data_IF_717841108752
#
_entry.id   IF_717841108752
#
_cell.length_a   1.000
_cell.length_b   1.000
_cell.length_c   1.000
_cell.angle_alpha   90.00
_cell.angle_beta   90.00
_cell.angle_gamma   90.00
#
_symmetry.space_group_name_H-M   'P 1'
#
loop_
_entity.id
_entity.type
_entity.pdbx_description
1 polymer ?
#
# COMPACT_ATOMS: atom_id res chain seq x y z
N UNK A 1 -14.79 -7.72 11.51
CA UNK A 1 -15.61 -8.29 9.84
C UNK A 1 -16.16 -6.94 9.88
N UNK A 2 -16.70 -6.92 8.37
CA UNK A 2 -17.67 -5.69 7.97
C UNK A 2 -17.87 -5.76 6.35
N UNK A 3 -19.08 -5.36 5.78
CA UNK A 3 -19.06 -4.17 4.78
C UNK A 3 -18.60 -3.08 4.83
N UNK A 4 -17.93 -2.74 4.01
CA UNK A 4 -17.30 -1.22 4.07
C UNK A 4 -17.56 -0.19 3.07
N UNK A 5 -18.35 0.60 3.86
CA UNK A 5 -18.81 1.85 2.82
C UNK A 5 -18.08 2.56 1.67
N UNK A 6 -17.43 2.61 0.91
CA UNK A 6 -17.00 2.81 -0.38
C UNK A 6 -15.98 4.11 -0.46
N UNK A 7 -17.10 5.13 0.47
CA UNK A 7 -16.52 6.61 0.61
C UNK A 7 -15.23 6.23 1.80
N UNK A 8 -15.56 5.77 2.78
CA UNK A 8 -14.84 5.85 4.10
C UNK A 8 -13.86 4.87 4.16
N UNK A 9 -13.97 3.59 3.15
CA UNK A 9 -13.00 2.43 3.17
C UNK A 9 -11.42 2.44 3.25
N UNK A 10 -10.75 3.40 2.97
CA UNK A 10 -9.44 3.40 2.87
C UNK A 10 -9.17 4.35 4.20
N UNK A 11 -9.57 5.73 4.49
CA UNK A 11 -9.55 6.12 5.81
C UNK A 11 -9.46 5.01 6.89
N UNK A 12 -10.55 4.54 7.07
CA UNK A 12 -10.98 3.35 7.98
C UNK A 12 -9.98 2.33 8.06
N UNK A 13 -9.55 1.50 7.02
CA UNK A 13 -8.95 0.45 6.89
C UNK A 13 -7.22 1.21 7.81
N UNK A 14 -6.66 2.21 7.60
CA UNK A 14 -5.59 2.82 7.80
C UNK A 14 -5.51 2.92 9.50
N UNK A 15 -7.27 3.70 9.57
CA UNK A 15 -6.91 3.55 11.30
C UNK A 15 -7.20 2.35 12.09
N UNK A 16 -7.58 1.26 11.18
CA UNK A 16 -7.53 -0.36 12.19
C UNK A 16 -6.36 -0.49 11.88
N UNK A 17 -5.44 -0.35 10.81
CA UNK A 17 -4.12 -0.53 11.14
C UNK A 17 -3.06 -0.32 12.10
N UNK A 18 -3.49 1.05 12.50
CA UNK A 18 -2.98 1.69 13.50
C UNK A 18 -3.30 1.28 15.00
N UNK A 19 -4.08 -0.11 15.29
CA UNK A 19 -4.41 -0.77 16.17
C UNK A 19 -4.25 -2.04 16.14
N UNK A 20 -3.57 -2.56 14.69
CA UNK A 20 -2.81 -3.84 14.42
C UNK A 20 -2.99 -4.77 15.86
N UNK A 21 -1.88 -4.75 16.90
CA UNK A 21 -1.69 -5.35 18.09
C UNK A 21 -3.00 -5.76 18.69
N UNK A 22 -4.57 -4.82 18.92
CA UNK A 22 -5.42 -5.74 18.83
C UNK A 22 -6.29 -6.21 18.00
N UNK A 23 -5.60 -6.83 17.01
CA UNK A 23 -6.74 -7.39 15.62
C UNK A 23 -5.81 -8.63 15.05
N UNK A 24 -6.54 -9.85 15.32
CA UNK A 24 -6.01 -11.15 15.66
C UNK A 24 -6.23 -11.09 13.32
N UNK A 25 -7.48 -10.41 12.82
CA UNK A 25 -7.98 -10.44 11.67
C UNK A 25 -8.45 -9.77 11.05
N UNK A 26 -8.75 -9.09 10.09
CA UNK A 26 -10.11 -8.22 9.10
C UNK A 26 -10.28 -8.84 8.14
N UNK A 27 -12.21 -9.20 8.14
CA UNK A 27 -12.39 -9.54 6.76
C UNK A 27 -12.95 -8.71 6.52
N UNK A 28 -13.15 -8.08 5.29
CA UNK A 28 -13.90 -6.66 4.60
C UNK A 28 -14.40 -6.95 3.38
N UNK A 29 -15.73 -6.95 2.91
CA UNK A 29 -16.51 -6.42 1.36
C UNK A 29 -16.23 -5.03 1.25
N UNK A 30 -15.32 -4.92 0.06
CA UNK A 30 -15.26 -3.89 -0.65
C UNK A 30 -15.20 -3.93 -2.30
N UNK A 31 -15.37 -3.20 -2.84
CA UNK A 31 -15.84 -2.75 -4.44
C UNK A 31 -13.94 -3.66 -5.07
N UNK A 32 -14.67 -4.16 -5.80
CA UNK A 32 -13.21 -4.97 -6.12
C UNK A 32 -12.41 -4.30 -6.52
N UNK A 33 -12.31 -3.55 -7.60
CA UNK A 33 -11.06 -2.19 -7.73
C UNK A 33 -10.40 -2.29 -6.59
N UNK A 34 -10.77 -1.54 -5.53
CA UNK A 34 -10.13 -1.58 -4.49
C UNK A 34 -9.73 -2.95 -3.90
N UNK A 35 -9.97 -3.93 -3.55
CA UNK A 35 -8.94 -5.33 -3.41
C UNK A 35 -8.16 -5.81 -4.11
N UNK A 36 -8.53 -5.15 -5.35
CA UNK A 36 -7.31 -5.75 -6.62
C UNK A 36 -5.85 -4.77 -6.37
N UNK A 37 -6.40 -3.44 -5.84
CA UNK A 37 -5.30 -2.58 -5.51
C UNK A 37 -4.35 -2.91 -4.37
N UNK A 38 -5.41 -3.08 -2.81
CA UNK A 38 -4.90 -3.87 -2.27
C UNK A 38 -3.87 -4.78 -2.25
N UNK A 39 -4.34 -5.89 -2.53
CA UNK A 39 -3.47 -7.06 -3.09
C UNK A 39 -2.41 -7.11 -4.78
N UNK A 40 -2.55 -6.02 -4.87
CA UNK A 40 -1.85 -5.62 -6.22
C UNK A 40 0.01 -6.10 -5.79
N UNK A 41 0.56 -6.78 -6.99
CA UNK A 41 1.77 -7.43 -7.10
C UNK A 41 2.75 -6.10 -7.74
N UNK A 42 4.15 -5.57 -7.58
CA UNK A 42 4.92 -4.68 -7.79
C UNK A 42 5.09 -5.03 -9.64
N UNK A 43 4.63 -3.73 -10.42
CA UNK A 43 4.80 -3.81 -11.88
C UNK A 43 3.86 -3.75 -12.23
N UNK A 44 2.55 -3.95 -11.39
CA UNK A 44 1.45 -3.99 -12.31
C UNK A 44 0.49 -2.80 -12.41
N UNK A 45 -0.58 -2.82 -13.20
CA UNK A 45 -1.18 -1.02 -13.32
C UNK A 45 -1.93 -0.81 -11.90
N UNK A 46 -2.47 -1.92 -10.87
CA UNK A 46 -2.96 -1.12 -10.08
C UNK A 46 -2.18 -0.97 -8.68
N UNK A 47 -0.89 -1.76 -8.88
CA UNK A 47 -0.09 -1.38 -7.95
C UNK A 47 0.16 0.20 -7.76
N UNK A 48 -0.05 0.29 -6.17
CA UNK A 48 0.26 1.79 -5.82
C UNK A 48 0.39 1.83 -4.15
N UNK A 49 0.28 3.11 -3.86
CA UNK A 49 0.38 3.63 -2.98
C UNK A 49 -0.51 3.05 -1.74
N UNK A 50 -1.88 2.39 -1.79
CA UNK A 50 -2.29 1.72 -0.92
C UNK A 50 -1.96 0.39 -0.65
N UNK A 51 -0.96 -0.74 -2.44
CA UNK A 51 -0.81 -1.79 -1.83
C UNK A 51 0.12 -1.55 -1.48
N UNK A 52 1.53 -1.07 -1.45
CA UNK A 52 2.43 -0.68 0.05
C UNK A 52 2.33 -0.53 1.42
N UNK A 53 1.25 0.31 1.45
CA UNK A 53 1.04 1.00 2.94
C UNK A 53 -0.11 0.14 3.35
N UNK A 54 -0.75 -0.80 3.00
CA UNK A 54 -1.22 -2.10 3.40
C UNK A 54 -0.26 -3.41 3.70
N UNK A 55 0.51 -3.47 2.95
CA UNK A 55 1.26 -4.53 2.92
C UNK A 55 2.40 -4.86 3.81
N UNK A 56 2.74 -3.72 4.00
CA UNK A 56 4.12 -3.02 4.80
C UNK A 56 3.77 -3.45 6.44
N UNK A 57 2.01 -3.59 6.70
CA UNK A 57 1.47 -3.67 8.04
C UNK A 57 0.69 -5.12 7.87
N UNK A 58 -0.05 -5.29 7.21
CA UNK A 58 -0.44 -6.88 7.03
C UNK A 58 0.04 -7.59 6.10
N UNK A 59 -0.38 -9.02 5.61
CA UNK A 59 -0.95 -9.81 4.62
C UNK A 59 -2.33 -9.77 4.72
N UNK A 60 -2.36 -9.71 2.94
CA UNK A 60 -3.41 -8.93 2.35
C UNK A 60 -3.57 -10.29 1.43
N UNK A 61 -5.02 -11.25 1.46
CA UNK A 61 -5.56 -12.21 0.81
C UNK A 61 -7.12 -11.97 0.13
N UNK A 62 -6.92 -11.47 -1.02
CA UNK A 62 -8.40 -11.36 -1.58
C UNK A 62 -9.13 -12.76 -1.65
N UNK A 63 -10.10 -13.26 -1.37
CA UNK A 63 -11.11 -14.57 -0.84
C UNK A 63 -11.66 -14.89 -1.90
N UNK A 64 -13.00 -13.93 -2.29
CA UNK A 64 -14.02 -14.14 -3.45
C UNK A 64 -14.32 -12.90 -3.45
N UNK A 65 -15.16 -13.14 -5.01
CA UNK A 65 -15.90 -11.99 -5.56
C UNK A 65 -17.20 -12.28 -5.42
N UNK A 66 -17.96 -11.01 -5.18
CA UNK A 66 -19.24 -10.74 -4.77
C UNK A 66 -20.36 -10.31 -5.99
N UNK A 67 -21.10 -10.68 -6.98
CA UNK A 67 -21.95 -9.85 -7.97
C UNK A 67 -22.90 -9.13 -7.09
N UNK A 68 -23.27 -8.24 -8.05
CA UNK A 68 -24.41 -6.80 -7.94
C UNK A 68 -25.85 -8.04 -7.28
N UNK A 69 -25.92 -8.74 -7.74
CA UNK A 69 -27.44 -9.29 -7.61
C UNK A 69 -27.27 -10.14 -6.57
N UNK A 70 -26.33 -9.97 -5.48
CA UNK A 70 -26.16 -10.03 -4.27
C UNK A 70 -26.57 -9.04 -3.13
N UNK A 71 -26.82 -8.29 -3.95
CA UNK A 71 -27.67 -6.79 -3.09
C UNK A 71 -28.40 -5.94 -3.27
N UNK A 72 -29.47 -5.33 -2.26
CA UNK A 72 -30.57 -4.76 -2.41
C UNK A 72 -30.33 -2.99 -2.07
N UNK A 73 -30.24 -2.02 -2.67
CA UNK A 73 -30.66 -2.16 -3.91
C UNK A 73 -28.66 -2.84 -4.82
N UNK A 74 -29.00 -3.31 -5.80
CA UNK A 74 -27.62 -3.66 -6.29
C UNK A 74 -26.86 -2.53 -6.21
N UNK A 75 -25.45 -2.70 -6.24
CA UNK A 75 -24.52 -2.04 -6.94
C UNK A 75 -24.08 -1.84 -8.41
N UNK A 76 -23.73 -0.96 -8.61
CA UNK A 76 -22.87 -0.86 -10.15
C UNK A 76 -21.37 -1.57 -10.43
N UNK A 77 -21.07 -2.44 -9.43
CA UNK A 77 -20.02 -3.01 -9.84
C UNK A 77 -19.53 -4.21 -8.82
N UNK A 78 -18.87 -4.80 -8.77
CA UNK A 78 -18.80 -6.02 -8.33
C UNK A 78 -17.91 -5.91 -6.78
N UNK A 79 -18.32 -6.47 -6.11
CA UNK A 79 -17.44 -6.47 -4.37
C UNK A 79 -16.53 -7.38 -4.51
N UNK A 80 -15.81 -7.72 -3.74
CA UNK A 80 -14.80 -8.80 -3.38
C UNK A 80 -14.27 -8.73 -1.62
N UNK A 81 -14.36 -9.84 -1.20
CA UNK A 81 -14.10 -10.23 0.27
C UNK A 81 -12.48 -10.03 0.22
N UNK A 82 -12.24 -9.15 1.08
CA UNK A 82 -10.71 -9.50 1.60
C UNK A 82 -10.48 -9.57 3.02
N UNK A 83 -9.19 -10.59 3.21
CA UNK A 83 -8.52 -11.12 5.01
C UNK A 83 -7.45 -10.11 4.47
N UNK A 84 -7.14 -8.81 5.91
CA UNK A 84 -6.64 -8.71 5.95
C UNK A 84 -5.95 -8.77 7.17
N UNK A 85 -4.56 -9.65 7.56
CA UNK A 85 -3.69 -10.24 8.73
C UNK A 85 -2.74 -9.08 9.11
N UNK A 86 -2.30 -8.44 10.63
CA UNK A 86 -1.52 -7.76 10.96
C UNK A 86 -0.40 -8.81 10.97
N UNK A 87 1.34 -7.94 10.13
CA UNK A 87 1.72 -9.10 10.54
C UNK A 87 2.57 -9.00 12.03
N UNK A 88 3.36 -10.24 12.42
CA UNK A 88 3.58 -10.59 13.70
C UNK A 88 4.56 -9.15 14.43
N UNK A 89 5.48 -8.90 12.78
CA UNK A 89 6.11 -7.67 13.56
C UNK A 89 6.19 -6.79 11.89
N UNK A 90 5.75 -6.05 11.69
CA UNK A 90 5.68 -4.88 11.32
C UNK A 90 7.07 -4.97 10.37
N UNK A 91 6.78 -4.64 9.11
CA UNK A 91 8.00 -4.29 8.29
C UNK A 91 9.04 -3.07 8.47
N UNK A 92 7.68 -1.92 9.09
CA UNK A 92 8.53 -0.63 8.98
C UNK A 92 8.14 -0.58 10.64
N UNK A 93 8.90 0.15 11.71
CA UNK A 93 8.55 0.42 12.36
C UNK A 93 7.24 1.70 12.69
N UNK A 94 7.01 1.48 13.89
CA UNK A 94 5.26 2.34 14.16
C UNK A 94 5.91 4.19 14.11
N UNK A 95 7.09 4.27 14.80
CA UNK A 95 7.69 5.57 14.92
C UNK A 95 7.87 6.09 13.70
N UNK A 96 8.20 5.43 12.90
CA UNK A 96 8.64 5.51 11.28
C UNK A 96 7.68 5.97 9.86
N UNK A 97 6.41 4.95 10.66
CA UNK A 97 5.39 5.20 9.65
C UNK A 97 5.02 6.22 9.37
N UNK A 98 4.66 7.45 9.85
CA UNK A 98 4.58 8.86 9.26
C UNK A 98 5.38 9.13 8.03
N UNK A 99 6.86 8.92 8.82
CA UNK A 99 7.95 9.20 7.15
C UNK A 99 7.99 8.36 6.18
N UNK A 100 7.45 7.02 6.28
CA UNK A 100 7.62 6.21 5.44
C UNK A 100 6.70 6.65 4.51
N UNK A 101 5.18 6.96 4.69
CA UNK A 101 4.43 7.12 4.23
C UNK A 101 4.81 8.49 3.24
N UNK A 102 5.13 9.55 4.26
CA UNK A 102 5.54 10.51 3.00
C UNK A 102 6.18 10.35 2.19
N UNK A 103 7.20 9.42 2.16
CA UNK A 103 8.02 8.95 0.66
C UNK A 103 7.53 8.28 -0.35
N UNK A 104 6.89 7.41 0.76
CA UNK A 104 5.61 6.34 -0.43
C UNK A 104 4.97 7.35 -1.12
N UNK A 105 4.02 8.28 -0.65
CA UNK A 105 3.34 9.11 -0.97
C UNK A 105 4.32 10.08 -2.25
N UNK A 106 5.71 10.88 -2.07
CA UNK A 106 6.48 11.15 -3.01
C UNK A 106 6.94 10.49 -4.42
N UNK A 107 7.22 8.96 -3.70
CA UNK A 107 7.63 7.77 -4.78
C UNK A 107 6.15 7.96 -5.71
N UNK A 108 4.92 7.98 -5.37
CA UNK A 108 4.12 7.46 -6.43
C UNK A 108 3.56 8.99 -7.06
N UNK A 109 3.78 10.05 -6.34
CA UNK A 109 3.28 11.32 -6.80
C UNK A 109 3.38 11.44 -8.09
N UNK A 110 4.01 10.93 -9.26
CA UNK A 110 3.75 10.98 -10.36
C UNK A 110 4.21 9.58 -10.90
N UNK A 111 3.31 8.94 -11.23
CA UNK A 111 3.02 7.33 -12.15
C UNK A 111 4.04 7.78 -13.05
N UNK A 112 4.23 8.43 -13.96
CA UNK A 112 4.68 8.58 -15.43
C UNK A 112 6.45 8.87 -15.41
N UNK A 113 6.75 9.73 -14.05
CA UNK A 113 8.01 9.95 -14.02
C UNK A 113 8.76 8.56 -13.25
N UNK A 114 10.27 9.14 -13.04
CA UNK A 114 11.47 7.96 -13.10
C UNK A 114 11.62 8.33 -11.48
N UNK A 115 12.08 7.30 -10.56
CA UNK A 115 11.95 7.46 -9.45
C UNK A 115 12.81 8.81 -9.11
N UNK A 116 13.86 9.28 -9.50
CA UNK A 116 14.46 10.12 -9.34
C UNK A 116 14.31 11.72 -9.44
N UNK A 117 13.13 11.19 -10.17
CA UNK A 117 12.36 12.54 -10.69
C UNK A 117 11.03 12.95 -9.63
N UNK A 118 10.73 11.73 -9.05
CA UNK A 118 9.52 11.64 -8.08
C UNK A 118 10.48 12.03 -6.48
N UNK A 119 11.45 11.31 -6.33
CA UNK A 119 12.23 11.95 -4.93
C UNK A 119 12.93 12.40 -4.80
N UNK A 120 13.31 13.43 -6.24
CA UNK A 120 13.86 14.94 -5.96
C UNK A 120 13.90 15.81 -4.91
N UNK A 121 14.96 16.26 -3.89
CA UNK A 121 15.17 16.31 -3.09
C UNK A 121 15.18 16.17 -1.39
N UNK A 122 14.36 14.65 -1.45
CA UNK A 122 14.14 13.30 -0.71
C UNK A 122 15.27 12.67 -0.87
N UNK A 123 15.78 12.27 -1.82
CA UNK A 123 16.97 11.24 -2.07
C UNK A 123 18.06 11.40 -3.42
N UNK A 124 18.71 11.78 -3.58
CA UNK A 124 19.51 11.57 -4.63
C UNK A 124 19.74 10.15 -5.58
N UNK A 125 20.19 10.39 -6.81
CA UNK A 125 20.56 9.56 -7.90
C UNK A 125 21.83 8.55 -6.99
N UNK A 126 22.53 9.09 -6.72
CA UNK A 126 23.57 8.15 -6.63
C UNK A 126 23.22 7.19 -5.18
N UNK A 127 22.89 8.01 -3.77
CA UNK A 127 22.19 7.06 -2.53
C UNK A 127 21.13 5.81 -3.30
N UNK A 128 20.24 6.49 -4.33
CA UNK A 128 19.14 5.52 -4.91
C UNK A 128 19.71 4.33 -5.39
N UNK A 129 21.32 4.32 -6.48
CA UNK A 129 22.06 3.37 -6.87
C UNK A 129 23.22 2.78 -6.08
N UNK A 130 22.96 3.66 -5.03
CA UNK A 130 24.34 2.87 -4.25
C UNK A 130 23.33 1.36 -3.17
N UNK A 131 22.03 1.84 -3.09
CA UNK A 131 20.95 0.49 -2.63
C UNK A 131 20.68 -0.53 -3.53
N UNK A 132 21.37 -0.79 -4.85
CA UNK A 132 20.75 -1.34 -6.05
C UNK A 132 19.62 -1.23 -6.73
N UNK A 133 19.45 0.31 -6.64
CA UNK A 133 18.17 0.84 -7.49
C UNK A 133 18.40 1.36 -8.65
N UNK A 134 17.83 1.11 -9.71
CA UNK A 134 17.90 2.32 -10.67
C UNK A 134 16.81 3.56 -10.73
N UNK A 135 17.90 4.57 -10.15
CA UNK A 135 16.66 5.64 -10.37
C UNK A 135 15.90 6.42 -11.80
N UNK A 136 16.38 5.36 -12.79
CA UNK A 136 15.24 5.50 -14.03
C UNK A 136 14.34 4.57 -13.55
N UNK A 137 14.22 4.02 -13.24
CA UNK A 137 12.98 3.17 -12.77
C UNK A 137 11.47 4.01 -12.81
N UNK A 138 10.49 2.88 -12.72
CA UNK A 138 9.25 4.06 -12.35
C UNK A 138 8.93 3.58 -10.90
N UNK A 139 8.52 3.98 -10.06
CA UNK A 139 7.76 3.48 -8.98
C UNK A 139 7.16 2.23 -8.36
N UNK A 140 6.16 2.19 -9.76
CA UNK A 140 5.23 1.35 -9.61
C UNK A 140 5.91 -0.36 -9.85
N UNK A 141 7.46 0.21 -10.20
CA UNK A 141 8.21 -1.73 -10.14
C UNK A 141 8.95 -1.88 -9.03
N UNK A 142 9.04 -1.22 -7.83
CA UNK A 142 9.50 -1.40 -7.12
C UNK A 142 8.86 -2.35 -6.00
N UNK A 143 9.18 -3.33 -5.33
CA UNK A 143 8.95 -4.23 -3.84
C UNK A 143 8.64 -3.34 -2.91
N UNK A 144 8.06 -3.54 -1.83
CA UNK A 144 7.40 -3.15 -0.76
C UNK A 144 9.20 -2.82 0.10
N UNK A 145 9.89 -4.24 0.08
CA UNK A 145 11.27 -3.98 0.27
C UNK A 145 12.32 -2.73 0.00
N UNK A 146 11.85 -2.70 -1.17
CA UNK A 146 12.75 -1.23 -2.18
C UNK A 146 12.74 -0.23 -1.62
N UNK A 147 11.23 0.16 -1.17
CA UNK A 147 10.87 1.48 -0.91
C UNK A 147 11.33 1.31 0.40
N UNK A 148 10.97 0.46 1.54
CA UNK A 148 11.77 0.65 2.48
C UNK A 148 13.48 0.45 2.56
N UNK A 149 14.35 0.52 2.13
CA UNK A 149 15.34 0.09 1.63
C UNK A 149 15.72 2.18 1.34
N UNK A 150 14.90 2.47 0.54
CA UNK A 150 14.97 3.90 0.02
C UNK A 150 15.03 4.80 1.42
N UNK A 151 14.27 4.51 2.31
CA UNK A 151 13.53 5.34 3.27
C UNK A 151 14.25 5.06 4.40
N UNK A 152 15.11 3.67 4.91
CA UNK A 152 16.07 3.84 5.50
C UNK A 152 17.33 4.53 5.42
N UNK A 153 17.82 4.80 4.03
CA UNK A 153 18.56 5.42 3.22
C UNK A 153 18.26 7.25 3.89
N UNK A 154 17.15 7.12 3.96
CA UNK A 154 16.31 8.77 3.85
C UNK A 154 17.05 9.40 5.51
N UNK A 155 16.81 7.91 6.72
CA UNK A 155 16.95 8.14 7.71
C UNK A 155 18.24 8.27 8.55
N UNK A 156 19.52 7.93 7.40
CA UNK A 156 21.30 7.69 7.72
C UNK A 156 21.58 9.08 7.29
N UNK A 157 20.72 10.26 6.62
CA UNK A 157 21.31 11.39 6.07
C UNK A 157 21.64 12.16 7.17
N UNK A 158 21.78 11.89 8.49
CA UNK A 158 21.94 12.86 9.55
C UNK A 158 23.43 13.01 10.11
#
# INVERSE_FOLDING_TARGET
VGNLPYNISTPLLFHLIEQADAIADMHFMLQKEVVDRMAAVPGGRTYGRLSVMLQVSCAVTPLFDIGPESFDPPPKVDSSVVRLQPLVAPLVDTQHMPTFAALVSSAFAQRRKTLRNNLKGVLDASRIEALGIDPGCRTETLSVQDLIRLHDATLSAG
#
